data_IF_800587695038
#
_entry.id   IF_800587695038
#
_cell.length_a   1.000
_cell.length_b   1.000
_cell.length_c   1.000
_cell.angle_alpha   90.00
_cell.angle_beta   90.00
_cell.angle_gamma   90.00
#
_symmetry.space_group_name_H-M   'P 1'
#
loop_
_entity.id
_entity.type
_entity.pdbx_description
1 polymer ?
#
# COMPACT_ATOMS: atom_id res chain seq x y z
N UNK A 1 -21.66 13.87 -7.17
CA UNK A 1 -20.95 12.65 -6.10
C UNK A 1 -19.97 12.05 -7.12
N UNK A 2 -20.12 12.10 -8.60
CA UNK A 2 -19.42 11.46 -9.85
C UNK A 2 -18.25 12.52 -10.00
N UNK A 3 -17.77 13.67 -9.48
CA UNK A 3 -16.78 14.70 -10.03
C UNK A 3 -16.22 14.87 -8.90
N UNK A 4 -15.74 14.38 -7.91
CA UNK A 4 -14.43 14.14 -6.97
C UNK A 4 -13.02 13.28 -6.91
N UNK A 5 -13.61 12.79 -8.08
CA UNK A 5 -12.44 11.49 -8.56
C UNK A 5 -11.45 13.08 -8.99
N UNK A 6 -9.92 13.62 -8.00
CA UNK A 6 -8.97 14.11 -8.86
C UNK A 6 -8.19 13.58 -9.90
N UNK A 7 -7.11 14.34 -10.47
CA UNK A 7 -6.69 14.09 -11.70
C UNK A 7 -5.74 12.64 -10.35
N UNK A 8 -5.04 12.78 -9.07
CA UNK A 8 -4.23 12.13 -7.91
C UNK A 8 -5.20 10.58 -8.16
N UNK A 9 -6.49 10.47 -7.99
CA UNK A 9 -7.40 9.09 -7.94
C UNK A 9 -6.96 8.57 -9.30
N UNK A 10 -6.77 9.41 -10.05
CA UNK A 10 -6.78 8.32 -11.39
C UNK A 10 -5.82 7.85 -12.12
N UNK A 11 -4.18 8.41 -11.32
CA UNK A 11 -2.94 7.96 -11.69
C UNK A 11 -2.91 7.00 -10.54
N UNK A 12 -3.18 7.16 -9.18
CA UNK A 12 -3.19 5.67 -8.22
C UNK A 12 -4.28 4.22 -8.87
N UNK A 13 -5.20 4.68 -9.29
CA UNK A 13 -5.55 3.76 -9.91
C UNK A 13 -5.36 2.70 -11.24
N UNK A 14 -4.46 3.89 -11.71
CA UNK A 14 -3.90 3.30 -12.80
C UNK A 14 -2.76 2.47 -12.51
N UNK A 15 -1.52 2.61 -11.43
CA UNK A 15 -0.38 2.91 -11.06
C UNK A 15 -1.00 0.87 -10.31
N UNK A 16 -2.22 0.91 -9.16
CA UNK A 16 -2.41 -0.32 -8.80
C UNK A 16 -2.71 -1.12 -9.92
N UNK A 17 -3.97 -0.44 -10.63
CA UNK A 17 -4.33 -1.09 -11.44
C UNK A 17 -3.50 -2.11 -12.50
N UNK A 18 -2.35 -1.50 -12.85
CA UNK A 18 -1.39 -1.82 -13.97
C UNK A 18 -0.90 -3.71 -13.34
N UNK A 19 -0.11 -2.96 -12.31
CA UNK A 19 0.12 -4.34 -11.23
C UNK A 19 -0.54 -5.39 -11.49
N UNK A 20 -1.93 -4.52 -10.70
CA UNK A 20 -3.11 -6.27 -10.61
C UNK A 20 -3.36 -7.03 -11.88
N UNK A 21 -3.73 -5.70 -13.19
CA UNK A 21 -3.67 -6.50 -14.73
C UNK A 21 -2.22 -7.41 -14.92
N UNK A 22 -1.60 -7.45 -14.28
CA UNK A 22 -0.08 -8.32 -14.61
C UNK A 22 -0.60 -10.14 -14.13
N UNK A 23 -1.39 -9.74 -13.29
CA UNK A 23 -2.11 -11.02 -12.19
C UNK A 23 -3.47 -11.45 -12.51
N UNK A 24 -3.50 -11.58 -13.77
CA UNK A 24 -5.00 -11.31 -14.27
C UNK A 24 -5.86 -12.69 -13.72
N UNK A 25 -4.78 -13.94 -13.90
CA UNK A 25 -5.31 -15.10 -13.68
C UNK A 25 -5.89 -15.38 -12.36
N UNK A 26 -5.25 -14.96 -11.36
CA UNK A 26 -5.30 -14.71 -9.55
C UNK A 26 -7.00 -13.81 -9.37
N UNK A 27 -7.18 -12.46 -9.48
CA UNK A 27 -7.86 -11.57 -10.42
C UNK A 27 -9.66 -12.32 -10.86
N UNK A 28 -9.78 -13.44 -11.65
CA UNK A 28 -10.18 -14.23 -12.33
C UNK A 28 -11.02 -15.17 -11.09
N UNK A 29 -9.80 -16.28 -10.74
CA UNK A 29 -9.64 -16.68 -9.83
C UNK A 29 -10.92 -16.01 -8.73
N UNK A 30 -10.28 -15.11 -7.80
CA UNK A 30 -10.74 -14.13 -6.86
C UNK A 30 -11.92 -13.81 -6.75
N UNK A 31 -12.87 -13.98 -8.24
CA UNK A 31 -14.03 -13.85 -8.77
C UNK A 31 -15.15 -14.78 -8.88
N UNK A 32 -14.41 -15.60 -9.25
CA UNK A 32 -14.89 -17.32 -9.53
C UNK A 32 -15.27 -17.76 -8.23
N UNK A 33 -14.15 -17.89 -7.07
CA UNK A 33 -14.27 -18.76 -5.62
C UNK A 33 -15.40 -17.05 -4.87
N UNK A 34 -15.30 -16.14 -5.34
CA UNK A 34 -16.38 -15.24 -4.58
C UNK A 34 -17.88 -15.73 -5.09
N UNK A 35 -18.20 -15.72 -6.46
CA UNK A 35 -19.21 -16.42 -7.22
C UNK A 35 -19.90 -17.90 -6.24
N UNK A 36 -18.51 -18.51 -5.85
CA UNK A 36 -19.07 -20.15 -5.29
C UNK A 36 -19.43 -19.52 -4.15
N UNK A 37 -18.32 -18.93 -3.30
CA UNK A 37 -18.89 -18.40 -2.03
C UNK A 37 -20.57 -18.17 -1.78
N UNK A 38 -20.84 -16.92 -2.80
CA UNK A 38 -22.28 -16.39 -2.62
C UNK A 38 -23.25 -17.56 -2.76
N UNK A 39 -23.19 -17.99 -3.94
CA UNK A 39 -23.99 -19.26 -3.99
C UNK A 39 -24.08 -20.59 -2.89
N UNK A 40 -22.85 -21.01 -2.56
CA UNK A 40 -22.80 -21.82 -0.88
C UNK A 40 -23.59 -20.88 0.11
N UNK A 41 -23.56 -19.74 0.44
CA UNK A 41 -24.21 -19.50 1.42
C UNK A 41 -25.72 -19.25 0.65
N UNK A 42 -26.14 -18.64 0.29
CA UNK A 42 -27.61 -19.28 -0.69
C UNK A 42 -28.23 -20.53 -0.02
N UNK A 43 -27.57 -21.34 -0.83
CA UNK A 43 -27.56 -22.91 -0.74
C UNK A 43 -27.60 -23.64 0.92
N UNK A 44 -26.66 -23.04 1.52
CA UNK A 44 -26.66 -23.19 2.97
C UNK A 44 -27.70 -22.59 3.86
N UNK A 45 -28.26 -21.80 3.39
CA UNK A 45 -29.72 -21.09 4.13
C UNK A 45 -30.66 -21.91 3.13
N UNK A 46 -30.83 -22.08 2.17
CA UNK A 46 -32.16 -22.83 1.29
C UNK A 46 -32.37 -24.04 2.06
N UNK A 47 -31.27 -24.89 2.11
CA UNK A 47 -31.34 -26.57 2.87
C UNK A 47 -31.06 -26.29 4.19
N UNK A 48 -30.85 -25.43 5.49
CA UNK A 48 -30.90 -25.06 6.38
C UNK A 48 -32.68 -24.75 6.88
N UNK A 49 -33.26 -23.76 5.86
CA UNK A 49 -34.48 -23.80 5.74
C UNK A 49 -35.43 -24.78 5.71
N UNK A 50 -35.33 -25.21 4.78
CA UNK A 50 -35.66 -26.86 4.59
C UNK A 50 -35.76 -27.45 5.26
N UNK A 51 -34.86 -27.51 5.94
CA UNK A 51 -34.33 -28.82 7.58
C UNK A 51 -36.20 -28.18 8.37
N UNK A 52 -35.45 -26.73 8.73
CA UNK A 52 -36.39 -26.26 9.66
C UNK A 52 -37.85 -26.84 9.79
N UNK A 53 -37.97 -26.30 8.57
CA UNK A 53 -39.48 -26.27 7.80
C UNK A 53 -39.64 -27.71 7.81
N UNK A 54 -39.23 -28.22 7.67
CA UNK A 54 -39.72 -30.07 7.44
C UNK A 54 -40.06 -30.97 8.48
N UNK A 55 -38.90 -30.14 9.54
CA UNK A 55 -38.79 -30.55 11.34
C UNK A 55 -40.40 -30.48 11.72
N UNK A 56 -40.60 -28.74 11.79
CA UNK A 56 -41.43 -27.86 12.42
C UNK A 56 -43.38 -28.74 11.77
N UNK A 57 -43.24 -28.82 10.46
CA UNK A 57 -44.85 -28.98 10.01
C UNK A 57 -45.12 -30.29 8.99
N UNK A 58 -44.07 -30.98 8.95
CA UNK A 58 -44.09 -32.38 7.98
C UNK A 58 -43.60 -33.62 8.78
N UNK A 59 -43.68 -33.69 9.98
CA UNK A 59 -43.28 -34.68 11.24
C UNK A 59 -42.12 -35.18 10.55
N UNK A 60 -41.31 -35.19 9.49
CA UNK A 60 -40.09 -35.62 9.54
C UNK A 60 -38.95 -36.34 10.51
N UNK A 61 -38.97 -37.35 10.69
CA UNK A 61 -37.41 -38.04 11.19
C UNK A 61 -36.55 -37.66 10.24
N UNK A 62 -34.91 -37.55 11.53
CA UNK A 62 -33.74 -37.46 10.56
C UNK A 62 -33.54 -38.03 9.41
N UNK A 63 -33.87 -38.98 9.54
CA UNK A 63 -33.68 -40.20 8.14
C UNK A 63 -34.18 -39.36 6.83
N UNK A 64 -35.58 -39.36 6.90
CA UNK A 64 -36.44 -38.92 5.71
C UNK A 64 -35.28 -37.16 5.31
N UNK A 65 -34.84 -36.54 6.31
CA UNK A 65 -34.69 -35.25 5.67
C UNK A 65 -32.81 -35.55 5.26
N UNK A 66 -31.86 -37.11 5.54
CA UNK A 66 -30.61 -37.70 5.09
C UNK A 66 -30.17 -36.33 4.07
N UNK A 67 -31.18 -36.05 3.12
CA UNK A 67 -29.94 -35.52 1.68
C UNK A 67 -30.05 -34.05 1.97
N UNK A 68 -30.99 -33.51 2.82
CA UNK A 68 -31.18 -31.79 3.16
C UNK A 68 -29.48 -31.44 3.98
N UNK A 69 -29.69 -32.77 4.94
CA UNK A 69 -28.19 -32.86 5.96
C UNK A 69 -27.11 -32.62 5.50
N UNK A 70 -26.92 -33.40 4.25
CA UNK A 70 -25.79 -34.25 3.69
C UNK A 70 -25.54 -32.61 2.24
N UNK A 71 -26.85 -32.26 2.25
CA UNK A 71 -25.84 -31.47 0.88
C UNK A 71 -26.14 -29.47 1.59
N UNK A 72 -26.46 -29.33 3.09
CA UNK A 72 -26.00 -28.62 3.91
C UNK A 72 -24.34 -28.65 4.36
N UNK A 73 -24.27 -29.86 4.67
CA UNK A 73 -22.77 -30.03 4.71
C UNK A 73 -21.83 -29.89 3.82
N UNK A 74 -22.59 -30.31 2.73
CA UNK A 74 -21.73 -29.76 1.55
C UNK A 74 -21.38 -28.71 1.11
N UNK A 75 -22.56 -27.35 1.59
CA UNK A 75 -22.46 -26.23 0.84
C UNK A 75 -21.65 -25.32 1.86
N UNK A 76 -21.45 -25.99 3.72
CA UNK A 76 -20.86 -25.10 4.52
C UNK A 76 -19.52 -25.73 3.85
N UNK A 77 -19.08 -26.79 3.51
CA UNK A 77 -17.46 -27.39 3.12
C UNK A 77 -17.50 -26.24 2.24
N UNK A 78 -17.93 -25.91 1.12
CA UNK A 78 -17.88 -25.43 -0.12
C UNK A 78 -17.29 -24.27 0.10
N UNK A 79 -18.64 -23.41 1.03
CA UNK A 79 -18.46 -21.79 1.87
C UNK A 79 -16.71 -21.96 2.11
N UNK A 80 -16.53 -22.95 2.65
CA UNK A 80 -14.95 -22.87 4.17
C UNK A 80 -13.94 -22.95 2.94
N UNK A 81 -14.22 -24.13 2.12
CA UNK A 81 -12.96 -24.27 0.57
C UNK A 81 -12.85 -22.83 -0.09
N UNK A 82 -13.93 -22.25 -0.51
CA UNK A 82 -14.04 -21.17 -0.92
C UNK A 82 -13.30 -19.76 -0.27
N UNK A 83 -13.80 -19.54 0.79
CA UNK A 83 -13.05 -18.80 1.59
C UNK A 83 -11.70 -18.64 1.64
N UNK A 84 -11.31 -19.98 2.43
CA UNK A 84 -9.92 -20.00 2.47
C UNK A 84 -8.71 -20.03 0.85
N UNK A 85 -9.47 -20.40 -0.11
CA UNK A 85 -8.65 -20.15 -1.55
C UNK A 85 -8.96 -18.46 -1.62
N UNK A 86 -10.35 -17.78 -1.17
CA UNK A 86 -10.16 -16.57 -1.62
C UNK A 86 -9.12 -15.73 -0.97
N UNK A 87 -9.04 -16.04 0.73
CA UNK A 87 -7.90 -15.48 1.34
C UNK A 87 -6.83 -15.80 0.95
N UNK A 88 -6.26 -16.99 0.40
CA UNK A 88 -4.83 -17.73 -0.05
C UNK A 88 -4.45 -16.78 -1.00
N UNK A 89 -5.48 -16.60 -2.37
CA UNK A 89 -5.13 -15.87 -3.87
C UNK A 89 -5.00 -14.46 -3.36
N UNK A 90 -5.85 -14.19 -2.41
CA UNK A 90 -5.64 -12.37 -2.23
C UNK A 90 -4.36 -12.08 -1.29
N UNK A 91 -4.07 -12.99 -0.48
CA UNK A 91 -2.45 -12.58 0.26
C UNK A 91 -1.17 -13.14 -0.82
N UNK A 92 -1.67 -13.89 -1.71
CA UNK A 92 -0.05 -14.06 -3.01
C UNK A 92 -0.20 -12.65 -3.95
N UNK A 93 -1.54 -12.28 -3.96
CA UNK A 93 -1.77 -11.34 -4.84
C UNK A 93 -0.89 -10.01 -4.47
N UNK A 94 -1.17 -9.67 -3.23
CA UNK A 94 -0.45 -8.58 -2.58
C UNK A 94 0.83 -8.85 -2.36
N UNK A 95 1.16 -10.22 -1.89
CA UNK A 95 2.77 -10.35 -1.86
C UNK A 95 3.50 -10.01 -3.13
N UNK A 96 2.67 -10.25 -4.23
CA UNK A 96 3.23 -10.17 -5.72
C UNK A 96 3.41 -9.06 -6.10
N UNK A 97 2.44 -8.06 -5.85
CA UNK A 97 2.61 -6.49 -5.79
C UNK A 97 3.44 -5.92 -5.31
N UNK A 98 3.71 -6.61 -4.22
CA UNK A 98 4.44 -5.44 -3.10
C UNK A 98 6.16 -6.24 -3.85
N UNK A 99 6.53 -7.08 -4.23
CA UNK A 99 7.78 -7.62 -4.78
C UNK A 99 7.99 -6.91 -6.11
N UNK A 100 7.20 -6.75 -6.84
CA UNK A 100 7.36 -6.05 -7.73
C UNK A 100 7.35 -4.36 -7.86
N UNK A 101 6.96 -3.90 -6.93
CA UNK A 101 7.00 -2.62 -5.98
C UNK A 101 8.24 -2.38 -5.57
N UNK A 102 8.59 -3.29 -4.68
CA UNK A 102 10.21 -3.02 -4.03
C UNK A 102 11.51 -3.19 -5.18
N UNK A 103 11.46 -4.41 -6.22
CA UNK A 103 12.36 -4.79 -7.20
C UNK A 103 12.37 -3.83 -7.82
N UNK A 104 11.37 -2.28 -8.51
CA UNK A 104 11.27 -1.06 -9.17
C UNK A 104 11.78 -0.15 -8.46
N UNK A 105 11.14 0.15 -7.24
CA UNK A 105 11.92 1.24 -6.54
C UNK A 105 13.60 0.97 -6.11
N UNK A 106 13.88 -0.22 -5.98
CA UNK A 106 15.32 -0.45 -5.87
C UNK A 106 16.11 -0.07 -6.85
N UNK A 107 15.96 -0.78 -7.99
CA UNK A 107 16.15 -0.14 -9.56
C UNK A 107 16.27 1.09 -9.80
N UNK A 108 15.26 1.95 -9.18
CA UNK A 108 14.87 3.58 -9.73
C UNK A 108 16.06 4.07 -9.05
N UNK A 109 16.05 3.61 -7.11
CA UNK A 109 16.50 4.24 -6.29
C UNK A 109 18.15 4.21 -6.43
N UNK A 110 19.11 3.00 -7.39
CA UNK A 110 20.13 3.22 -8.05
C UNK A 110 20.49 3.78 -9.02
N UNK A 111 19.33 4.43 -9.76
CA UNK A 111 19.36 5.38 -10.92
C UNK A 111 19.59 6.60 -10.31
N UNK A 112 19.07 6.69 -9.60
CA UNK A 112 18.78 8.19 -8.64
C UNK A 112 20.27 8.61 -8.19
N UNK A 113 21.05 7.46 -7.88
CA UNK A 113 22.12 8.02 -7.54
C UNK A 113 22.32 8.48 -5.99
N UNK A 114 22.99 8.81 -5.52
CA UNK A 114 24.20 9.49 -4.41
C UNK A 114 23.52 10.70 -3.72
N UNK A 115 23.26 11.40 -4.78
CA UNK A 115 22.88 13.16 -4.62
C UNK A 115 21.54 13.71 -3.92
N UNK A 116 20.77 12.32 -3.80
CA UNK A 116 19.27 12.87 -3.10
C UNK A 116 19.51 13.78 -1.82
N UNK A 117 19.19 14.81 -1.77
CA UNK A 117 19.16 15.59 -0.36
C UNK A 117 17.92 14.66 0.76
N UNK A 118 17.03 13.77 0.37
CA UNK A 118 15.97 13.48 1.36
C UNK A 118 16.09 12.63 2.29
N UNK A 119 15.82 12.95 3.42
CA UNK A 119 16.23 11.97 4.82
C UNK A 119 16.16 10.89 4.08
N UNK A 120 17.29 9.52 4.10
CA UNK A 120 17.64 8.20 3.63
C UNK A 120 16.26 7.58 4.46
N UNK A 121 15.93 8.36 5.74
CA UNK A 121 14.86 7.59 6.95
C UNK A 121 13.16 7.22 5.95
N UNK A 122 13.24 8.45 5.20
CA UNK A 122 12.10 8.75 4.07
C UNK A 122 11.55 7.56 3.20
N UNK A 123 13.17 7.52 2.90
CA UNK A 123 12.97 6.54 1.05
C UNK A 123 13.01 4.93 1.92
N UNK A 124 13.77 4.61 3.38
CA UNK A 124 13.74 3.22 4.07
C UNK A 124 12.15 3.03 4.51
N UNK A 125 11.63 4.20 5.34
CA UNK A 125 9.86 3.92 5.72
C UNK A 125 9.16 3.53 4.28
N UNK A 126 9.43 4.31 3.36
CA UNK A 126 8.14 3.89 2.07
C UNK A 126 8.93 2.40 1.77
N UNK A 127 10.39 2.19 1.52
CA UNK A 127 10.36 0.34 1.17
C UNK A 127 10.20 -0.49 2.59
N UNK A 128 9.99 -0.30 3.58
CA UNK A 128 9.05 -1.09 4.52
C UNK A 128 7.68 -0.95 4.87
N UNK A 129 7.41 -0.18 5.81
CA UNK A 129 6.18 0.05 5.78
C UNK A 129 5.18 0.49 5.01
N UNK A 130 5.87 1.39 3.93
CA UNK A 130 4.82 2.13 2.99
C UNK A 130 4.66 0.84 2.32
N UNK A 131 5.76 -0.05 1.75
CA UNK A 131 4.83 -1.17 1.11
C UNK A 131 4.12 -2.44 1.98
N UNK A 132 4.01 -2.54 3.23
CA UNK A 132 3.62 -2.80 3.75
C UNK A 132 2.22 -2.40 3.45
N UNK A 133 1.96 -1.04 3.52
CA UNK A 133 0.96 -0.90 3.43
C UNK A 133 -0.17 -1.11 2.19
N UNK A 134 1.04 -1.19 0.79
CA UNK A 134 0.45 -1.64 -0.38
C UNK A 134 0.09 -3.05 -0.39
N UNK A 135 0.74 -3.64 0.36
CA UNK A 135 0.67 -5.13 0.08
C UNK A 135 -1.22 -5.59 1.11
N UNK A 136 -1.27 -4.71 1.87
CA UNK A 136 -2.53 -4.63 3.14
C UNK A 136 -3.82 -4.06 1.57
N UNK A 137 -3.45 -3.29 1.08
CA UNK A 137 -4.37 -2.50 0.25
C UNK A 137 -4.68 -3.60 -0.73
N UNK A 138 -4.04 -3.88 -1.41
CA UNK A 138 -4.23 -4.97 -2.95
C UNK A 138 -5.14 -6.37 -2.29
N UNK A 139 -3.98 -7.16 -0.74
CA UNK A 139 -4.51 -8.34 -0.37
C UNK A 139 -5.98 -8.51 0.23
N UNK A 140 -6.43 -6.78 1.09
CA UNK A 140 -7.80 -6.80 1.92
C UNK A 140 -8.61 -6.07 1.67
N UNK A 141 -8.02 -5.03 0.71
CA UNK A 141 -9.11 -3.57 0.13
C UNK A 141 -10.04 -3.66 -0.85
N UNK A 142 -9.09 -4.28 -1.81
CA UNK A 142 -9.54 -4.74 -3.60
C UNK A 142 -10.22 -5.65 -3.45
N UNK A 143 -9.88 -6.64 -2.76
CA UNK A 143 -10.45 -7.71 -2.79
C UNK A 143 -12.07 -7.96 -2.37
N UNK A 144 -12.47 -6.98 -1.23
CA UNK A 144 -13.47 -6.60 -0.43
C UNK A 144 -14.69 -5.86 -0.76
N UNK A 145 -13.84 -4.54 -1.85
CA UNK A 145 -14.55 -3.89 -2.66
C UNK A 145 -15.43 -5.04 -3.56
N UNK A 146 -14.74 -6.06 -4.19
CA UNK A 146 -15.62 -7.49 -5.09
C UNK A 146 -15.82 -7.93 -4.64
N UNK A 147 -16.33 -8.67 -3.18
CA UNK A 147 -16.79 -9.33 -2.38
C UNK A 147 -18.33 -8.42 -1.73
N UNK A 148 -18.15 -7.06 -1.27
CA UNK A 148 -19.11 -5.75 -1.35
C UNK A 148 -20.07 -5.62 -2.46
N UNK A 149 -19.60 -6.02 -3.82
CA UNK A 149 -20.97 -6.27 -4.81
C UNK A 149 -21.42 -7.73 -4.89
N UNK A 150 -20.22 -8.19 -5.23
CA UNK A 150 -20.64 -10.05 -5.66
C UNK A 150 -21.42 -10.35 -4.87
N UNK A 151 -21.27 -10.77 -3.74
CA UNK A 151 -21.83 -11.23 -2.46
C UNK A 151 -23.29 -10.99 -2.08
N UNK A 152 -23.77 -9.37 -1.80
CA UNK A 152 -24.93 -8.86 -2.02
C UNK A 152 -25.93 -8.76 -3.04
N UNK A 153 -25.22 -8.64 -4.33
CA UNK A 153 -26.08 -9.09 -5.90
C UNK A 153 -26.97 -10.14 -5.87
N UNK A 154 -25.64 -11.12 -5.90
CA UNK A 154 -26.35 -12.24 -5.71
C UNK A 154 -27.26 -12.86 -4.75
N UNK A 155 -26.88 -12.83 -3.15
CA UNK A 155 -28.50 -12.78 -1.93
C UNK A 155 -29.08 -11.41 -2.77
N UNK A 156 -28.83 -10.93 -2.85
CA UNK A 156 -30.22 -9.72 -3.30
C UNK A 156 -31.16 -10.13 -4.17
N UNK A 157 -31.00 -10.64 -5.19
CA UNK A 157 -31.48 -11.65 -6.00
C UNK A 157 -32.36 -12.63 -5.66
N UNK A 158 -32.02 -13.52 -4.42
CA UNK A 158 -32.50 -15.04 -3.70
C UNK A 158 -33.54 -14.06 -3.04
N UNK A 159 -33.31 -13.27 -2.13
CA UNK A 159 -34.19 -12.47 -1.54
C UNK A 159 -35.48 -11.95 -2.52
N UNK A 160 -35.49 -11.38 -3.45
CA UNK A 160 -35.99 -10.35 -4.32
C UNK A 160 -37.05 -11.34 -4.89
N UNK A 161 -36.26 -12.83 -5.38
CA UNK A 161 -37.13 -13.89 -6.16
C UNK A 161 -38.08 -14.15 -4.82
N UNK A 162 -37.59 -14.23 -3.80
CA UNK A 162 -38.44 -15.04 -2.72
C UNK A 162 -39.45 -13.83 -2.54
N UNK A 163 -39.55 -12.83 -2.29
CA UNK A 163 -40.15 -11.67 -1.72
C UNK A 163 -39.86 -10.35 -1.74
N UNK A 164 -40.31 -9.97 -2.62
CA UNK A 164 -39.87 -8.46 -3.82
C UNK A 164 -40.05 -7.16 -2.76
N UNK A 165 -40.85 -7.31 -2.24
CA UNK A 165 -40.95 -6.16 -0.38
C UNK A 165 -39.54 -6.02 -0.51
N UNK A 166 -38.92 -6.97 0.27
CA UNK A 166 -37.62 -6.87 1.12
C UNK A 166 -36.81 -6.23 0.19
N UNK A 167 -36.73 -6.69 -1.24
CA UNK A 167 -35.91 -5.62 -2.43
C UNK A 167 -35.88 -4.07 -2.18
N UNK A 168 -36.81 -3.66 -1.56
CA UNK A 168 -37.17 -2.22 -1.37
C UNK A 168 -36.68 -1.44 -0.65
N UNK A 169 -36.73 -2.34 0.83
CA UNK A 169 -35.58 -2.53 2.12
C UNK A 169 -34.10 -2.10 1.95
N UNK A 170 -33.91 -3.07 0.92
CA UNK A 170 -32.49 -3.15 0.88
C UNK A 170 -31.88 -2.23 -0.28
N UNK A 171 -32.53 -1.39 -1.42
CA UNK A 171 -32.24 -0.47 -1.91
C UNK A 171 -32.09 0.59 -0.96
N UNK A 172 -33.33 0.96 -0.62
CA UNK A 172 -32.82 2.04 0.41
C UNK A 172 -31.68 1.76 1.77
N UNK A 173 -31.46 0.67 2.33
CA UNK A 173 -30.85 0.83 3.30
C UNK A 173 -29.40 0.51 2.78
N UNK A 174 -28.71 0.13 1.66
CA UNK A 174 -27.43 -0.57 0.93
C UNK A 174 -26.77 0.89 1.07
N UNK A 175 -27.41 2.06 0.32
CA UNK A 175 -26.77 3.45 -0.05
C UNK A 175 -26.15 4.12 0.83
N UNK A 176 -27.17 3.30 1.98
CA UNK A 176 -26.49 4.41 3.51
C UNK A 176 -25.26 4.06 3.69
N UNK A 177 -24.70 2.76 4.15
CA UNK A 177 -23.86 2.36 4.26
C UNK A 177 -22.65 3.11 3.53
N UNK A 178 -22.34 3.25 2.37
CA UNK A 178 -21.29 3.50 1.27
C UNK A 178 -21.32 5.26 1.64
N UNK A 179 -22.58 5.86 1.84
CA UNK A 179 -22.99 7.48 2.30
C UNK A 179 -22.17 7.99 3.39
N UNK A 180 -22.48 6.83 4.74
CA UNK A 180 -21.29 6.94 6.15
C UNK A 180 -20.55 6.50 5.98
N UNK A 181 -19.96 5.52 5.27
CA UNK A 181 -18.55 5.29 4.75
C UNK A 181 -17.84 6.47 4.18
N UNK A 182 -18.32 7.41 3.18
CA UNK A 182 -17.21 8.21 2.95
C UNK A 182 -17.61 9.27 3.38
N UNK A 183 -18.49 9.93 4.24
CA UNK A 183 -18.73 11.06 4.94
C UNK A 183 -18.00 11.13 5.93
N UNK A 184 -17.31 9.62 7.07
CA UNK A 184 -16.24 9.44 7.55
C UNK A 184 -15.20 9.37 7.57
N UNK A 185 -15.14 8.30 6.21
CA UNK A 185 -14.15 8.10 5.84
C UNK A 185 -12.84 9.76 5.46
N UNK A 186 -13.62 10.67 4.62
CA UNK A 186 -13.00 11.99 4.45
C UNK A 186 -12.51 12.39 5.85
N UNK A 187 -13.20 12.53 7.21
CA UNK A 187 -12.37 12.67 8.53
C UNK A 187 -11.34 12.18 8.82
N UNK A 188 -11.29 10.95 8.34
CA UNK A 188 -10.30 9.63 8.76
C UNK A 188 -8.96 9.97 8.00
N UNK A 189 -8.85 10.04 6.91
CA UNK A 189 -7.64 10.97 6.03
C UNK A 189 -7.50 11.71 6.33
N UNK A 190 -7.63 13.04 6.69
CA UNK A 190 -6.95 14.06 7.11
C UNK A 190 -6.58 13.42 8.50
N UNK A 191 -7.06 12.85 9.67
CA UNK A 191 -6.22 12.56 10.81
C UNK A 191 -5.18 10.87 11.20
N UNK A 192 -5.39 10.61 9.73
CA UNK A 192 -3.98 10.09 8.95
C UNK A 192 -2.98 10.50 9.09
N UNK A 193 -3.32 11.41 7.83
CA UNK A 193 -2.26 12.14 7.37
C UNK A 193 -1.39 12.86 8.69
N UNK A 194 -2.26 13.79 9.32
CA UNK A 194 -1.79 14.12 11.11
C UNK A 194 -0.58 13.03 11.63
N UNK A 195 -1.33 12.22 11.66
CA UNK A 195 -0.70 10.99 12.48
C UNK A 195 0.54 10.95 12.52
N UNK A 196 0.31 10.55 10.72
CA UNK A 196 1.88 9.95 9.96
C UNK A 196 3.01 11.11 10.29
N UNK A 197 2.65 11.91 9.82
CA UNK A 197 3.39 13.57 10.20
C UNK A 197 4.32 13.55 11.88
N UNK A 198 2.99 13.40 12.78
CA UNK A 198 3.44 13.40 13.82
C UNK A 198 5.02 12.03 14.07
N UNK A 199 4.13 10.62 13.47
CA UNK A 199 5.01 9.34 13.97
C UNK A 199 6.15 9.54 12.98
N UNK A 200 6.58 10.28 12.01
CA UNK A 200 7.81 10.70 10.79
C UNK A 200 8.76 11.84 11.84
N UNK A 201 7.95 12.89 12.64
CA UNK A 201 8.62 13.90 13.24
C UNK A 201 9.12 13.14 14.72
N UNK A 202 8.39 11.86 15.22
CA UNK A 202 8.74 11.19 16.09
C UNK A 202 10.00 10.52 16.25
N UNK A 203 10.03 9.91 15.13
CA UNK A 203 11.10 8.91 14.49
C UNK A 203 12.62 9.77 14.30
N UNK A 204 12.04 10.73 13.28
CA UNK A 204 13.61 11.47 12.70
C UNK A 204 14.27 12.52 13.86
N UNK A 205 13.22 12.76 15.02
CA UNK A 205 14.18 13.06 16.24
C UNK A 205 14.49 12.21 16.75
N UNK A 206 14.07 11.25 17.22
CA UNK A 206 14.77 9.82 17.84
C UNK A 206 16.25 9.42 17.11
N UNK A 207 15.59 9.72 15.94
CA UNK A 207 17.02 8.81 15.30
C UNK A 207 18.32 10.29 15.30
N UNK A 208 18.48 11.23 15.29
CA UNK A 208 18.78 12.26 15.29
C UNK A 208 19.32 12.31 16.94
N UNK A 209 18.87 11.92 17.96
CA UNK A 209 19.16 11.69 19.44
C UNK A 209 20.01 10.43 19.53
N UNK A 210 19.83 9.27 18.48
CA UNK A 210 20.43 8.37 18.91
C UNK A 210 21.67 8.82 18.06
N UNK A 211 21.99 9.58 16.87
CA UNK A 211 23.46 9.88 16.08
C UNK A 211 23.94 10.72 17.18
N UNK A 212 23.30 11.77 18.04
CA UNK A 212 24.03 12.81 18.75
C UNK A 212 24.30 12.25 20.41
N UNK A 213 23.72 11.26 20.55
CA UNK A 213 23.87 10.60 21.94
C UNK A 213 25.32 10.95 22.23
N UNK A 214 26.40 10.71 22.06
CA UNK A 214 27.78 10.69 22.33
C UNK A 214 27.97 12.27 22.57
N UNK A 215 27.87 13.03 21.81
CA UNK A 215 27.68 14.34 22.56
C UNK A 215 26.79 15.03 23.43
N UNK A 216 25.32 14.43 23.27
CA UNK A 216 24.81 14.99 24.04
C UNK A 216 25.27 14.68 25.73
N UNK A 217 25.93 12.94 25.89
CA UNK A 217 26.08 12.67 27.08
C UNK A 217 27.43 13.78 27.45
N UNK A 218 28.38 14.36 26.36
CA UNK A 218 29.61 14.82 26.93
C UNK A 218 28.93 16.67 27.55
N UNK A 219 28.14 16.86 27.19
CA UNK A 219 27.56 17.70 27.47
C UNK A 219 26.47 17.84 28.39
N UNK A 220 26.07 16.94 29.14
CA UNK A 220 24.71 16.55 30.50
C UNK A 220 23.98 16.79 30.07
N UNK A 221 23.29 16.93 28.46
CA UNK A 221 21.85 17.01 28.25
C UNK A 221 20.76 15.69 27.30
N UNK A 222 21.60 14.66 27.59
CA UNK A 222 20.86 13.27 27.60
C UNK A 222 19.17 13.16 28.32
N UNK A 223 19.88 13.82 29.73
CA UNK A 223 18.48 13.27 30.24
C UNK A 223 16.97 14.50 29.61
N UNK A 224 17.60 15.71 28.89
CA UNK A 224 16.03 16.82 28.44
C UNK A 224 15.78 15.96 27.23
N UNK A 225 16.48 15.36 26.49
CA UNK A 225 16.25 14.54 25.49
C UNK A 225 14.97 13.52 25.90
N UNK A 226 15.28 12.89 27.09
CA UNK A 226 14.15 11.79 27.71
C UNK A 226 12.66 12.71 27.58
N UNK A 227 12.36 13.62 28.06
CA UNK A 227 11.61 15.22 28.20
C UNK A 227 10.95 15.46 26.68
N UNK A 228 12.18 15.60 26.13
CA UNK A 228 11.64 16.19 24.42
C UNK A 228 10.80 14.83 23.82
N UNK A 229 11.43 13.36 23.84
CA UNK A 229 10.79 12.30 23.21
C UNK A 229 9.58 11.88 23.97
N UNK A 230 9.35 12.05 25.14
CA UNK A 230 7.97 11.92 26.24
C UNK A 230 6.89 12.78 25.49
N UNK A 231 7.51 13.79 25.43
CA UNK A 231 6.13 15.19 25.18
C UNK A 231 5.79 14.90 23.55
N UNK A 232 6.70 14.16 22.81
CA UNK A 232 6.97 13.95 21.25
C UNK A 232 5.60 12.68 20.98
N UNK A 233 6.04 11.67 22.15
CA UNK A 233 5.30 10.50 22.12
C UNK A 233 3.91 10.94 22.73
N UNK A 234 3.27 11.44 23.60
CA UNK A 234 2.37 12.23 23.69
C UNK A 234 1.12 12.56 22.36
N UNK A 235 2.47 13.77 22.18
CA UNK A 235 1.35 14.07 20.63
C UNK A 235 1.16 13.13 19.81
N UNK A 236 2.19 11.96 19.64
CA UNK A 236 1.91 10.66 19.00
C UNK A 236 0.25 10.15 19.27
N UNK A 237 0.69 9.82 20.11
CA UNK A 237 -0.56 8.88 21.46
C UNK A 237 -2.23 9.49 20.88
N UNK A 238 -1.98 11.08 20.95
CA UNK A 238 -2.97 12.10 21.14
C UNK A 238 -3.61 12.01 19.55
N UNK A 239 -2.99 11.61 18.63
CA UNK A 239 -3.27 12.36 16.95
C UNK A 239 -3.75 10.54 16.70
N UNK A 240 -2.76 9.60 17.53
CA UNK A 240 -2.90 8.02 17.37
C UNK A 240 -5.20 7.31 17.89
N UNK A 241 -5.08 7.96 19.11
CA UNK A 241 -5.99 8.15 19.51
C UNK A 241 -7.65 8.88 18.76
N UNK A 242 -7.33 9.68 18.34
CA UNK A 242 -7.84 10.51 17.59
C UNK A 242 -8.48 9.79 16.53
N UNK A 243 -7.91 9.10 15.62
CA UNK A 243 -7.81 8.27 14.37
C UNK A 243 -8.35 7.18 14.81
N UNK A 244 -8.10 6.60 15.85
CA UNK A 244 -9.14 5.33 16.47
C UNK A 244 -10.57 5.62 16.92
N UNK A 245 -10.91 6.83 17.00
CA UNK A 245 -12.22 7.16 17.62
C UNK A 245 -13.06 7.25 16.30
N UNK A 246 -12.52 7.76 15.38
CA UNK A 246 -13.25 7.85 14.18
C UNK A 246 -13.49 6.66 13.75
N UNK A 247 -12.39 5.75 13.52
CA UNK A 247 -12.18 4.57 13.31
C UNK A 247 -13.61 3.61 13.86
N UNK A 248 -13.45 4.03 14.61
CA UNK A 248 -14.35 3.32 16.12
C UNK A 248 -15.94 3.25 15.84
N UNK A 249 -16.02 4.73 15.63
CA UNK A 249 -17.47 5.36 15.52
C UNK A 249 -17.80 5.25 14.05
N UNK A 250 -17.14 4.99 12.67
CA UNK A 250 -17.44 4.63 11.33
C UNK A 250 -17.68 2.67 11.79
N UNK A 251 -17.26 2.08 12.49
CA UNK A 251 -17.73 0.40 12.60
C UNK A 251 -19.23 0.67 13.47
N UNK A 252 -19.06 1.34 14.57
CA UNK A 252 -20.39 1.45 14.97
C UNK A 252 -21.28 1.93 14.15
N UNK A 253 -21.28 2.84 13.41
CA UNK A 253 -22.38 3.31 12.17
C UNK A 253 -22.84 2.32 11.76
N UNK A 254 -21.72 1.64 10.69
CA UNK A 254 -22.07 0.74 9.62
C UNK A 254 -22.79 -0.40 10.41
N UNK A 255 -22.16 -1.00 12.19
CA UNK A 255 -22.86 -2.05 13.04
C UNK A 255 -24.30 -1.59 12.70
N UNK A 256 -24.42 -0.40 13.53
CA UNK A 256 -25.81 -0.32 13.48
C UNK A 256 -26.69 -0.07 12.22
N UNK A 257 -26.74 0.75 11.08
CA UNK A 257 -27.28 0.71 9.92
C UNK A 257 -27.65 -1.08 9.27
N UNK A 258 -26.47 -1.74 10.00
CA UNK A 258 -26.85 -3.32 9.74
C UNK A 258 -27.82 -3.63 10.15
N UNK A 259 -27.41 -3.88 11.72
CA UNK A 259 -28.41 -4.50 12.72
C UNK A 259 -30.23 -3.63 12.44
N UNK A 260 -30.24 -2.18 12.51
CA UNK A 260 -31.93 -1.90 12.21
C UNK A 260 -31.97 -2.09 11.03
N UNK A 261 -31.29 -2.35 9.71
CA UNK A 261 -31.80 -3.00 8.34
C UNK A 261 -32.02 -4.45 8.49
N UNK A 262 -31.69 -5.00 9.22
CA UNK A 262 -31.48 -6.87 9.90
C UNK A 262 -32.91 -6.83 9.84
N UNK A 263 -33.51 -5.98 12.03
CA UNK A 263 -34.48 -5.96 12.56
C UNK A 263 -35.81 -5.46 11.65
N UNK A 264 -35.49 -4.53 10.81
CA UNK A 264 -36.53 -3.60 10.09
C UNK A 264 -37.47 -5.23 9.45
N UNK A 265 -36.29 -5.80 8.69
CA UNK A 265 -36.63 -7.21 8.02
C UNK A 265 -37.11 -7.95 8.47
N UNK A 266 -36.55 -8.49 10.25
CA UNK A 266 -37.27 -9.48 10.57
C UNK A 266 -38.76 -8.85 11.42
N UNK A 267 -38.83 -8.13 11.48
CA UNK A 267 -40.40 -7.36 12.26
C UNK A 267 -40.85 -7.61 10.79
N UNK A 268 -41.05 -6.93 9.52
CA UNK A 268 -41.80 -7.56 8.52
C UNK A 268 -42.02 -8.53 8.33
N UNK A 269 -41.17 -9.34 7.64
CA UNK A 269 -41.05 -11.10 7.76
C UNK A 269 -42.35 -11.79 9.31
N UNK A 270 -41.96 -11.32 10.69
CA UNK A 270 -42.51 -11.66 11.38
C UNK A 270 -43.99 -11.35 11.11
N UNK A 271 -44.51 -10.15 10.66
CA UNK A 271 -45.69 -9.89 10.99
C UNK A 271 -46.77 -10.44 9.53
N UNK A 272 -45.54 -10.38 8.71
CA UNK A 272 -46.32 -11.14 7.56
C UNK A 272 -46.85 -12.76 7.52
N UNK A 273 -46.09 -13.18 8.27
CA UNK A 273 -45.90 -15.02 8.35
C UNK A 273 -47.27 -14.93 9.35
N UNK A 274 -47.35 -13.88 10.57
CA UNK A 274 -48.57 -14.45 11.38
C UNK A 274 -49.84 -13.52 10.79
N UNK A 275 -49.76 -13.03 9.89
CA UNK A 275 -50.78 -12.89 8.91
C UNK A 275 -51.45 -14.02 7.81
N UNK A 276 -50.22 -14.59 7.65
CA UNK A 276 -49.89 -15.98 7.18
C UNK A 276 -50.23 -15.80 5.29
N UNK A 277 -49.51 -14.54 5.21
CA UNK A 277 -49.77 -14.14 3.56
C UNK A 277 -48.08 -14.82 3.16
N UNK A 278 -47.02 -15.07 3.88
CA UNK A 278 -46.09 -16.04 3.35
C UNK A 278 -46.41 -17.29 4.35
N UNK A 279 -45.14 -18.03 3.25
CA UNK A 279 -44.42 -19.37 4.37
C UNK A 279 -43.68 -18.99 5.33
N UNK A 280 -43.60 -20.42 6.20
CA UNK A 280 -42.20 -20.32 7.44
C UNK A 280 -41.14 -20.15 6.65
N UNK A 281 -41.16 -21.20 5.82
CA UNK A 281 -39.72 -21.48 5.12
C UNK A 281 -39.19 -20.04 4.20
N UNK A 282 -40.17 -19.46 3.39
CA UNK A 282 -39.39 -18.15 2.68
C UNK A 282 -39.00 -16.98 3.56
N UNK A 283 -39.39 -16.87 5.25
CA UNK A 283 -39.54 -15.90 6.51
C UNK A 283 -38.36 -16.37 6.67
N UNK A 284 -38.25 -17.37 7.00
CA UNK A 284 -36.80 -17.97 7.78
C UNK A 284 -35.57 -18.13 6.70
N UNK A 285 -35.55 -18.35 5.47
CA UNK A 285 -34.96 -18.33 4.39
C UNK A 285 -34.52 -16.93 4.25
N UNK A 286 -35.11 -15.72 4.35
CA UNK A 286 -34.54 -14.53 4.24
C UNK A 286 -34.01 -14.20 5.68
N UNK A 287 -34.86 -14.37 6.79
CA UNK A 287 -34.12 -13.90 7.81
C UNK A 287 -32.73 -14.55 8.16
N UNK A 288 -32.06 -16.15 7.73
CA UNK A 288 -30.91 -16.31 7.54
C UNK A 288 -30.00 -15.29 6.36
N UNK A 289 -30.55 -15.07 5.78
CA UNK A 289 -29.54 -14.32 4.49
C UNK A 289 -29.69 -12.58 4.82
N UNK A 290 -30.17 -12.31 5.61
CA UNK A 290 -30.26 -10.82 5.63
C UNK A 290 -28.90 -10.25 6.85
N UNK A 291 -28.19 -10.93 7.94
CA UNK A 291 -27.33 -10.35 8.10
C UNK A 291 -26.22 -11.13 7.50
N UNK A 292 -25.76 -11.92 6.83
CA UNK A 292 -25.16 -12.67 6.02
C UNK A 292 -24.94 -11.63 4.78
N UNK A 293 -26.15 -10.63 4.17
CA UNK A 293 -25.90 -9.82 3.12
C UNK A 293 -25.46 -8.50 3.43
N UNK A 294 -25.39 -7.99 4.75
CA UNK A 294 -25.14 -6.76 5.52
C UNK A 294 -23.24 -7.07 5.51
N UNK A 295 -22.71 -7.84 5.86
CA UNK A 295 -21.55 -8.88 6.15
C UNK A 295 -20.29 -7.83 5.26
N UNK A 296 -20.43 -8.08 4.13
CA UNK A 296 -19.42 -7.74 3.19
C UNK A 296 -19.34 -6.20 2.99
N UNK A 297 -20.17 -5.97 3.20
CA UNK A 297 -20.17 -4.20 3.69
C UNK A 297 -19.62 -3.64 5.04
N UNK A 298 -19.83 -4.50 5.66
CA UNK A 298 -19.25 -4.12 7.57
C UNK A 298 -17.54 -4.63 7.11
N UNK A 299 -17.48 -5.34 6.20
CA UNK A 299 -16.04 -5.72 6.15
C UNK A 299 -15.18 -4.85 5.38
N UNK A 300 -16.04 -4.44 4.49
CA UNK A 300 -15.35 -3.16 3.57
C UNK A 300 -15.07 -2.14 4.41
N UNK A 301 -16.06 -1.49 5.52
CA UNK A 301 -16.11 -0.05 6.29
C UNK A 301 -14.75 -0.61 7.11
N UNK A 302 -14.73 -2.17 7.55
CA UNK A 302 -13.54 -1.82 8.16
C UNK A 302 -12.12 -1.87 7.58
N UNK A 303 -11.89 -2.66 6.06
CA UNK A 303 -11.05 -2.52 5.30
C UNK A 303 -10.60 -1.13 4.79
N UNK A 304 -11.75 -0.03 4.63
CA UNK A 304 -11.67 0.92 4.12
C UNK A 304 -10.25 1.81 4.54
N UNK A 305 -9.88 1.80 6.24
CA UNK A 305 -9.17 2.94 6.34
C UNK A 305 -7.48 1.98 6.30
N UNK A 306 -7.67 0.60 6.03
CA UNK A 306 -6.33 0.26 5.34
C UNK A 306 -6.24 0.70 4.05
N UNK A 307 -7.07 0.51 3.19
CA UNK A 307 -7.75 1.03 1.94
C UNK A 307 -6.51 2.30 1.73
N UNK A 308 -6.96 3.24 2.56
CA UNK A 308 -6.82 5.00 2.73
C UNK A 308 -5.21 5.10 2.95
N UNK A 309 -4.60 4.16 4.10
CA UNK A 309 -3.44 3.82 4.06
C UNK A 309 -2.60 3.96 2.99
N UNK A 310 -2.72 2.15 2.48
CA UNK A 310 -2.29 1.63 1.07
C UNK A 310 -2.18 2.90 -0.01
N UNK A 311 -3.59 3.49 0.04
CA UNK A 311 -3.33 4.82 -1.15
C UNK A 311 -2.34 5.56 -1.22
N UNK A 312 -2.12 6.31 0.51
CA UNK A 312 -1.16 7.01 0.79
C UNK A 312 0.38 6.60 0.70
N UNK A 313 0.24 5.81 0.53
CA UNK A 313 1.72 4.61 0.56
C UNK A 313 1.91 4.49 -1.15
N UNK A 314 1.10 4.15 -2.27
CA UNK A 314 0.95 4.24 -3.46
C UNK A 314 1.50 5.47 -3.74
N UNK A 315 0.74 6.84 -3.86
CA UNK A 315 0.83 8.09 -3.82
C UNK A 315 2.57 8.43 -3.69
N UNK A 316 3.12 8.15 -2.65
CA UNK A 316 4.33 8.70 -1.76
C UNK A 316 5.57 7.58 -3.10
N UNK A 317 5.05 6.14 -3.19
CA UNK A 317 5.88 5.54 -4.64
C UNK A 317 5.88 6.43 -5.53
N UNK A 318 5.03 6.89 -6.26
CA UNK A 318 4.42 7.44 -7.37
C UNK A 318 5.58 8.46 -7.28
N UNK A 319 5.21 9.32 -6.20
CA UNK A 319 6.56 10.60 -6.29
C UNK A 319 7.67 10.24 -6.52
N UNK A 320 8.10 8.73 -5.68
CA UNK A 320 9.79 8.82 -5.21
C UNK A 320 10.00 8.26 -7.28
N UNK A 321 8.99 7.42 -7.87
CA UNK A 321 9.45 7.24 -9.02
C UNK A 321 9.28 8.14 -9.96
N UNK A 322 8.82 9.19 -9.70
CA UNK A 322 8.40 10.18 -11.28
C UNK A 322 9.65 11.07 -10.71
N UNK A 323 10.69 10.79 -9.64
CA UNK A 323 11.88 11.58 -9.36
C UNK A 323 12.83 11.63 -10.62
N UNK A 324 12.64 12.33 -11.59
CA UNK A 324 15.06 12.41 -12.04
C UNK A 324 15.86 11.98 -11.46
N UNK A 325 16.48 11.11 -12.46
CA UNK A 325 17.71 10.84 -11.50
C UNK A 325 19.11 12.11 -11.81
N UNK A 326 19.61 12.17 -10.72
CA UNK A 326 20.12 13.90 -11.11
C UNK A 326 22.17 12.74 -11.72
N UNK A 327 21.95 11.10 -12.13
CA UNK A 327 23.28 10.76 -12.15
C UNK A 327 23.03 11.43 -14.02
N UNK A 328 24.24 11.56 -14.42
CA UNK A 328 24.68 11.79 -16.22
C UNK A 328 24.00 10.91 -16.76
N UNK A 329 23.12 10.98 -17.50
CA UNK A 329 22.96 10.22 -18.91
C UNK A 329 24.09 9.79 -19.44
N UNK A 330 24.68 8.80 -18.90
CA UNK A 330 26.30 8.67 -19.80
C UNK A 330 25.85 8.72 -21.40
N UNK A 331 26.51 9.12 -22.29
CA UNK A 331 26.40 8.64 -23.80
C UNK A 331 26.83 7.42 -23.94
N UNK A 332 26.78 7.05 -25.09
CA UNK A 332 26.75 5.53 -25.62
C UNK A 332 28.23 5.01 -26.16
N UNK A 333 29.13 5.94 -25.67
CA UNK A 333 30.36 5.58 -26.36
C UNK A 333 31.47 5.10 -25.48
N UNK A 334 32.26 3.91 -25.82
CA UNK A 334 32.85 3.23 -24.85
C UNK A 334 34.53 2.88 -25.45
N UNK A 335 35.62 3.56 -25.19
CA UNK A 335 36.69 3.66 -25.21
C UNK A 335 37.33 2.38 -25.54
N UNK A 336 37.89 2.24 -27.11
CA UNK A 336 38.79 0.73 -26.96
C UNK A 336 40.07 1.32 -26.83
N UNK A 337 40.54 0.01 -25.87
CA UNK A 337 41.67 -0.15 -24.95
C UNK A 337 41.39 0.49 -23.25
N UNK A 338 42.87 0.71 -23.18
CA UNK A 338 42.79 1.09 -21.45
C UNK A 338 43.06 2.10 -21.42
N UNK A 339 42.49 2.89 -21.01
CA UNK A 339 42.12 4.58 -20.83
C UNK A 339 44.11 5.04 -20.04
N UNK A 340 44.31 5.59 -20.83
CA UNK A 340 45.62 6.77 -20.64
C UNK A 340 45.94 7.96 -20.14
N UNK A 341 44.40 8.72 -19.97
CA UNK A 341 44.69 9.59 -19.28
C UNK A 341 43.72 10.57 -18.72
N UNK A 342 43.29 10.81 -18.09
CA UNK A 342 41.71 11.94 -17.48
C UNK A 342 42.62 13.11 -17.12
N UNK A 343 41.30 14.49 -18.27
CA UNK A 343 41.96 15.38 -17.94
C UNK A 343 40.71 16.39 -17.40
N UNK A 344 40.98 17.16 -16.71
CA UNK A 344 39.93 18.22 -16.35
C UNK A 344 40.42 19.72 -16.45
N UNK A 345 39.44 20.23 -17.22
CA UNK A 345 39.70 21.75 -17.57
C UNK A 345 39.10 23.05 -17.32
N UNK A 346 39.34 23.48 -16.46
CA UNK A 346 38.43 25.06 -16.07
C UNK A 346 37.05 24.70 -15.02
N UNK A 347 37.46 22.86 -14.49
CA UNK A 347 35.83 22.61 -13.69
C UNK A 347 34.94 23.48 -12.63
N UNK A 348 34.17 23.65 -12.85
CA UNK A 348 33.52 24.53 -11.59
C UNK A 348 31.91 23.90 -11.61
N UNK A 349 31.75 23.37 -10.03
CA UNK A 349 30.85 22.83 -10.01
C UNK A 349 29.87 23.42 -8.74
N UNK A 350 29.22 23.54 -8.97
CA UNK A 350 27.90 23.90 -7.05
C UNK A 350 26.61 22.72 -7.06
N UNK A 351 27.24 22.39 -5.64
CA UNK A 351 25.65 21.52 -5.34
C UNK A 351 24.40 22.79 -5.12
N UNK A 352 23.59 21.66 -5.58
CA UNK A 352 22.10 22.51 -5.52
C UNK A 352 22.16 23.11 -4.27
N UNK A 353 21.27 24.14 -4.07
CA UNK A 353 21.20 24.94 -2.53
C UNK A 353 22.10 25.20 -1.67
N UNK A 354 23.37 25.32 -2.43
CA UNK A 354 24.79 25.53 -1.00
C UNK A 354 25.52 26.41 -2.71
N UNK A 355 26.65 27.04 -1.71
CA UNK A 355 27.73 27.73 -2.32
C UNK A 355 28.57 26.71 -2.18
N UNK A 356 28.77 25.71 -1.71
CA UNK A 356 30.01 24.52 -1.89
C UNK A 356 29.86 24.27 -3.06
N UNK A 357 31.02 23.79 -3.41
CA UNK A 357 31.71 23.26 -4.98
C UNK A 357 33.18 23.20 -5.26
N UNK A 358 33.04 23.19 -6.40
CA UNK A 358 34.59 23.54 -6.72
C UNK A 358 34.72 24.51 -7.86
N UNK A 359 35.49 25.22 -7.53
CA UNK A 359 35.65 26.15 -8.57
C UNK A 359 37.02 26.32 -9.58
N UNK A 360 36.87 26.32 -10.75
CA UNK A 360 38.31 26.49 -11.59
C UNK A 360 39.72 25.62 -11.42
N UNK A 361 38.95 24.17 -11.32
CA UNK A 361 39.85 23.29 -11.39
C UNK A 361 40.52 22.66 -12.89
N UNK A 362 41.86 22.75 -12.74
CA UNK A 362 42.39 22.10 -13.70
C UNK A 362 43.62 21.04 -13.75
N UNK A 363 43.48 19.76 -13.98
CA UNK A 363 44.37 18.92 -13.63
C UNK A 363 44.48 17.51 -14.74
N UNK A 364 45.67 16.64 -14.86
CA UNK A 364 45.69 16.02 -15.83
C UNK A 364 46.24 14.70 -15.38
N UNK A 365 45.16 13.40 -15.09
CA UNK A 365 46.06 12.03 -14.44
C UNK A 365 46.31 11.25 -15.78
N UNK A 366 47.76 10.85 -15.70
CA UNK A 366 47.98 10.12 -16.64
C UNK A 366 48.64 8.51 -15.93
N UNK A 367 48.00 7.67 -17.05
CA UNK A 367 47.89 6.36 -16.51
C UNK A 367 49.89 6.17 -15.75
N UNK A 368 49.39 5.32 -14.96
CA UNK A 368 50.46 4.74 -13.78
C UNK A 368 51.33 5.86 -13.75
N UNK A 369 50.63 7.24 -12.99
CA UNK A 369 51.47 8.45 -12.55
C UNK A 369 50.13 8.65 -11.22
N UNK A 370 50.36 8.47 -10.14
CA UNK A 370 49.66 8.74 -8.92
C UNK A 370 49.62 10.21 -8.97
N UNK A 371 48.62 10.94 -8.18
CA UNK A 371 47.78 12.20 -8.50
C UNK A 371 47.14 12.01 -6.85
N UNK A 372 48.01 13.13 -5.88
CA UNK A 372 47.65 13.53 -4.77
C UNK A 372 46.76 15.06 -4.36
N UNK A 373 45.71 14.06 -4.36
CA UNK A 373 44.25 15.89 -3.84
C UNK A 373 44.68 16.13 -2.46
N UNK A 374 45.58 17.57 -2.20
CA UNK A 374 45.86 18.21 -0.79
C UNK A 374 45.19 19.34 -0.57
N UNK A 375 44.36 19.51 0.25
CA UNK A 375 43.97 20.62 0.86
C UNK A 375 42.73 20.45 1.99
N UNK A 376 42.65 21.48 2.88
CA UNK A 376 41.83 21.66 3.96
C UNK A 376 40.04 20.79 3.85
N UNK A 377 39.58 20.53 5.06
CA UNK A 377 38.43 19.57 5.02
C UNK A 377 37.38 20.43 4.36
N UNK A 378 36.64 19.98 3.14
CA UNK A 378 35.84 21.21 2.76
C UNK A 378 36.09 21.28 1.28
N UNK A 379 37.50 21.44 0.89
CA UNK A 379 37.84 22.06 -0.33
C UNK A 379 37.38 21.39 -1.87
N UNK A 380 36.97 20.48 -1.87
CA UNK A 380 35.94 19.87 -3.06
C UNK A 380 36.81 18.66 -3.22
N UNK A 381 37.33 17.73 -2.61
CA UNK A 381 38.52 17.02 -3.22
C UNK A 381 37.54 15.75 -3.40
N UNK A 382 36.52 15.03 -2.60
CA UNK A 382 35.68 14.40 -2.78
C UNK A 382 34.65 14.50 -3.88
N UNK A 383 35.02 16.50 -3.85
CA UNK A 383 33.72 16.15 -5.23
C UNK A 383 34.20 16.15 -6.68
N UNK A 384 35.62 16.43 -6.89
CA UNK A 384 36.11 15.79 -7.56
C UNK A 384 36.35 14.34 -8.65
N UNK A 385 36.73 14.03 -6.76
CA UNK A 385 36.39 12.31 -7.09
C UNK A 385 34.67 11.14 -7.61
N UNK A 386 33.84 12.40 -7.09
CA UNK A 386 32.77 11.81 -7.53
C UNK A 386 32.31 12.21 -9.14
N UNK A 387 32.37 13.60 -9.52
CA UNK A 387 32.71 13.86 -10.46
C UNK A 387 33.04 12.59 -11.85
N UNK A 388 34.74 12.60 -11.33
CA UNK A 388 35.39 11.62 -11.93
C UNK A 388 34.81 10.05 -12.02
N UNK A 389 34.10 9.72 -10.84
CA UNK A 389 33.48 8.21 -10.58
C UNK A 389 32.11 8.36 -11.53
N UNK A 390 31.69 9.38 -11.84
CA UNK A 390 30.37 9.46 -12.70
C UNK A 390 29.00 9.80 -11.86
N UNK A 391 29.61 9.84 -10.15
CA UNK A 391 28.39 10.15 -9.01
C UNK A 391 27.66 11.84 -9.35
N UNK A 392 28.89 12.14 -9.73
CA UNK A 392 28.15 14.01 -10.03
C UNK A 392 28.32 14.22 -11.42
N UNK A 393 27.42 15.41 -12.11
CA UNK A 393 27.90 15.52 -13.47
C UNK A 393 28.14 16.75 -13.48
N UNK A 394 29.61 16.33 -14.44
CA UNK A 394 30.28 17.56 -14.42
C UNK A 394 29.37 18.67 -15.72
N UNK A 395 30.19 19.77 -16.05
CA UNK A 395 29.70 20.65 -17.10
C UNK A 395 30.44 20.11 -18.15
N UNK A 396 29.69 19.98 -19.49
CA UNK A 396 30.05 19.08 -20.84
C UNK A 396 31.41 20.21 -21.01
N UNK A 397 32.31 19.24 -21.64
CA UNK A 397 33.81 19.72 -21.60
C UNK A 397 34.96 19.88 -21.17
N UNK A 398 34.09 19.78 -19.41
CA UNK A 398 34.79 20.64 -18.64
C UNK A 398 35.95 18.65 -17.80
N UNK A 399 35.23 17.61 -18.24
CA UNK A 399 36.50 16.66 -17.58
C UNK A 399 36.01 15.16 -19.14
N UNK A 400 37.19 14.71 -19.64
CA UNK A 400 37.78 14.31 -20.49
C UNK A 400 38.53 13.02 -20.36
N UNK A 401 38.35 11.75 -21.02
CA UNK A 401 39.01 10.63 -21.03
C UNK A 401 39.35 9.87 -22.33
N UNK A 402 40.75 10.80 -22.68
CA UNK A 402 41.40 10.09 -23.56
C UNK A 402 40.87 10.72 -24.60
N UNK A 403 40.21 12.52 -23.66
CA UNK A 403 39.98 13.41 -25.27
C UNK A 403 38.34 13.22 -25.46
N UNK A 404 37.46 11.97 -24.81
CA UNK A 404 36.25 12.11 -24.80
C UNK A 404 35.44 12.49 -23.70
N UNK A 405 34.82 13.44 -23.73
CA UNK A 405 33.80 14.04 -22.85
C UNK A 405 33.18 12.84 -21.92
N UNK A 406 33.44 12.97 -20.64
CA UNK A 406 32.65 11.84 -19.70
C UNK A 406 31.06 11.71 -20.05
N UNK A 407 30.26 12.80 -20.38
CA UNK A 407 29.00 13.35 -20.74
C UNK A 407 28.70 11.99 -21.69
N UNK A 408 29.60 12.02 -22.77
CA UNK A 408 29.38 11.35 -24.24
C UNK A 408 30.11 9.88 -23.75
N UNK A 409 30.48 9.45 -22.51
CA UNK A 409 30.71 8.20 -22.61
C UNK A 409 29.63 7.06 -21.77
N UNK A 410 29.29 5.73 -22.10
CA UNK A 410 28.37 4.71 -21.39
C UNK A 410 29.04 4.96 -19.88
N UNK A 411 28.52 5.19 -18.78
CA UNK A 411 28.53 5.74 -17.20
C UNK A 411 28.56 4.20 -16.68
N UNK A 412 27.91 2.89 -17.44
CA UNK A 412 27.88 1.81 -16.84
C UNK A 412 29.38 1.04 -16.90
N UNK A 413 29.94 1.17 -18.56
CA UNK A 413 31.14 0.99 -19.03
C UNK A 413 32.46 1.65 -17.96
N UNK A 414 32.04 2.68 -18.00
CA UNK A 414 32.98 3.93 -16.99
C UNK A 414 33.05 3.14 -15.91
N UNK A 415 32.19 3.00 -15.31
CA UNK A 415 32.09 2.38 -13.57
C UNK A 415 32.78 0.89 -13.75
N UNK A 416 32.75 0.67 -14.83
CA UNK A 416 33.78 -1.09 -14.57
C UNK A 416 35.43 -0.61 -14.75
N UNK A 417 35.47 0.31 -14.91
CA UNK A 417 36.76 0.51 -15.64
C UNK A 417 37.42 0.95 -14.18
N UNK A 418 36.55 1.53 -13.03
CA UNK A 418 37.65 1.95 -11.71
C UNK A 418 36.99 1.85 -10.53
N UNK A 419 37.77 1.68 -9.66
CA UNK A 419 37.26 1.43 -8.20
C UNK A 419 37.47 2.29 -7.45
N UNK A 420 36.38 2.48 -6.71
CA UNK A 420 35.92 3.47 -6.15
C UNK A 420 36.39 3.04 -4.45
N UNK A 421 37.45 3.19 -3.52
CA UNK A 421 37.38 3.43 -1.97
C UNK A 421 37.01 4.50 -1.36
N UNK A 422 35.65 4.45 -0.81
CA UNK A 422 35.24 5.09 0.15
C UNK A 422 36.33 5.66 1.40
N UNK A 423 36.59 6.85 2.42
CA UNK A 423 37.12 6.94 3.78
C UNK A 423 36.12 6.36 4.70
N UNK A 424 34.90 5.81 4.56
CA UNK A 424 34.32 4.93 5.16
C UNK A 424 33.93 3.59 4.27
N UNK A 425 34.53 2.44 3.97
CA UNK A 425 33.97 1.47 3.62
C UNK A 425 32.80 0.51 4.19
N UNK A 426 31.92 0.34 3.23
CA UNK A 426 30.30 -0.55 3.63
C UNK A 426 30.87 -1.37 3.27
N UNK A 427 30.83 -2.77 3.54
CA UNK A 427 31.02 -3.80 3.26
C UNK A 427 30.10 -4.74 3.55
N UNK A 428 29.20 -5.13 2.82
CA UNK A 428 27.83 -6.49 2.92
C UNK A 428 28.06 -7.17 2.65
N UNK A 429 27.85 -8.31 3.69
CA UNK A 429 27.91 -9.49 4.22
C UNK A 429 26.97 -10.25 3.02
N UNK A 430 27.32 -11.13 1.72
CA UNK A 430 27.22 -11.85 0.93
C UNK A 430 26.67 -12.96 0.92
#
# INVERSE_FOLDING_TARGET
ILNSFTVEDTMIQRTAFKALLEHKGQLLLLGLTCLVESLAIVGQAWFFGTLINNFIFSENTLHDERYSIIYLGIAIIVRLLAHYIQESVANRLGSAVKATFRERALEHMFKLGVQHKERHGDVIHMLTDGLEQVDAYVARYIPQILYAIMIPLIMGIAIVDTLPIIGIILIITVPLIPFFMILIGKQADRLNKEQWERMSFLSGHFLDVLQGITTLKLFGRAKDQIKVIGRLSEEFKDSTLRVLRVAFLSALVLELVSTISTALIAVYLGLTLLDGEISFFSAFFILLLAPEFYTPFRQLGAAFHTGMAGKTSILKYEEFMNRQPSLPIGGQSQLKGKVQAIEIKDLTFTYEDSENGVQHISLVAKRNFPIMLVGESGAGKSTIAHIIGGFLTAPKGSVTIDGLDLCDIDIEWWRQQITYVSQHPHIMKG
#
